data_IF_719128112204
#
_entry.id   IF_719128112204
#
_cell.length_a   1.000
_cell.length_b   1.000
_cell.length_c   1.000
_cell.angle_alpha   90.00
_cell.angle_beta   90.00
_cell.angle_gamma   90.00
#
_symmetry.space_group_name_H-M   'P 1'
#
loop_
_entity.id
_entity.type
_entity.pdbx_description
1 polymer ?
#
# COMPACT_ATOMS: atom_id res chain seq x y z
N UNK A 1 4.23 35.01 -13.42
CA UNK A 1 5.32 33.40 -13.47
C UNK A 1 4.18 32.14 -12.95
N UNK A 2 3.49 32.42 -11.73
CA UNK A 2 2.87 31.31 -11.57
C UNK A 2 1.62 31.03 -11.88
N UNK A 3 0.62 31.44 -13.38
CA UNK A 3 0.31 31.41 -13.96
C UNK A 3 0.57 30.14 -14.84
N UNK A 4 1.57 30.50 -15.56
CA UNK A 4 2.58 30.05 -16.47
C UNK A 4 3.34 28.23 -16.00
N UNK A 5 3.59 28.88 -14.53
CA UNK A 5 3.73 27.08 -13.79
C UNK A 5 2.55 26.22 -13.81
N UNK A 6 1.16 26.67 -13.73
CA UNK A 6 0.25 26.23 -13.07
C UNK A 6 -0.26 25.08 -14.75
N UNK A 7 -0.41 26.24 -15.95
CA UNK A 7 -0.72 25.82 -17.13
C UNK A 7 0.51 24.41 -18.04
N UNK A 8 1.48 24.77 -17.02
CA UNK A 8 2.61 23.75 -17.52
C UNK A 8 2.42 22.03 -16.63
N UNK A 9 2.36 22.47 -15.25
CA UNK A 9 1.74 21.52 -14.85
C UNK A 9 0.28 20.42 -14.83
N UNK A 10 -0.55 21.40 -16.01
CA UNK A 10 -1.99 20.91 -16.29
C UNK A 10 -1.48 20.28 -17.51
N UNK A 11 -0.74 20.81 -18.32
CA UNK A 11 -0.12 20.47 -19.67
C UNK A 11 0.15 18.92 -19.35
N UNK A 12 1.63 19.09 -18.19
CA UNK A 12 2.27 17.78 -17.79
C UNK A 12 0.84 16.74 -17.59
N UNK A 13 -0.03 17.14 -16.72
CA UNK A 13 -0.71 16.17 -16.30
C UNK A 13 -1.89 15.43 -17.09
N UNK A 14 -2.14 16.48 -18.38
CA UNK A 14 -2.92 15.76 -19.54
C UNK A 14 -1.76 14.66 -20.66
N UNK A 15 -0.99 15.11 -20.55
CA UNK A 15 0.38 14.24 -21.41
C UNK A 15 0.09 13.24 -20.81
N UNK A 16 0.26 12.98 -19.37
CA UNK A 16 0.33 12.02 -18.56
C UNK A 16 -0.67 10.99 -18.63
N UNK A 17 -1.74 11.57 -18.56
CA UNK A 17 -3.12 11.06 -18.75
C UNK A 17 -3.34 10.54 -20.25
N UNK A 18 -2.93 11.23 -21.25
CA UNK A 18 -3.28 10.91 -22.54
C UNK A 18 -1.97 9.36 -22.84
N UNK A 19 -0.74 9.79 -22.95
CA UNK A 19 0.27 8.79 -22.53
C UNK A 19 0.82 7.50 -21.73
N UNK A 20 -0.26 7.39 -20.54
CA UNK A 20 -0.08 6.52 -19.30
C UNK A 20 -1.00 5.14 -20.58
N UNK A 21 -0.34 3.97 -20.73
CA UNK A 21 -0.82 2.88 -20.36
C UNK A 21 -0.90 2.30 -19.45
N UNK A 22 -1.95 2.15 -18.78
CA UNK A 22 -1.76 1.05 -17.61
C UNK A 22 -1.97 -0.30 -17.90
N UNK A 23 -1.41 -1.16 -17.95
CA UNK A 23 -1.45 -2.50 -17.98
C UNK A 23 -2.39 -3.16 -16.70
N UNK A 24 -3.62 -2.98 -16.92
CA UNK A 24 -4.74 -3.28 -15.87
C UNK A 24 -4.71 -5.07 -15.23
N UNK A 25 -4.08 -5.51 -15.60
CA UNK A 25 -3.60 -6.95 -14.98
C UNK A 25 -2.42 -7.00 -15.40
N UNK A 26 -1.34 -6.47 -14.94
CA UNK A 26 0.02 -6.68 -15.09
C UNK A 26 0.25 -7.01 -13.25
N UNK A 27 0.49 -7.77 -12.64
CA UNK A 27 0.95 -8.29 -11.36
C UNK A 27 2.63 -8.53 -11.88
N UNK A 28 3.53 -8.05 -11.64
CA UNK A 28 4.77 -8.57 -12.23
C UNK A 28 5.67 -8.65 -11.03
N UNK A 29 6.74 -9.93 -11.01
CA UNK A 29 7.08 -10.62 -9.91
C UNK A 29 7.92 -9.69 -9.12
N UNK A 30 7.44 -8.32 -8.92
CA UNK A 30 8.18 -7.50 -8.00
C UNK A 30 7.34 -7.16 -6.77
N UNK A 31 7.95 -6.82 -5.60
CA UNK A 31 7.16 -6.13 -4.40
C UNK A 31 6.83 -4.64 -4.98
N UNK A 32 5.25 -4.65 -4.95
CA UNK A 32 4.75 -3.72 -5.22
C UNK A 32 3.45 -3.35 -4.16
N UNK A 33 4.02 -1.48 -4.03
CA UNK A 33 2.59 -1.34 -2.91
C UNK A 33 0.75 -1.87 -3.14
N UNK A 34 0.68 -1.30 -3.87
CA UNK A 34 -0.55 -2.10 -4.32
C UNK A 34 -1.01 -3.54 -4.99
N UNK A 35 0.13 -3.94 -5.23
CA UNK A 35 0.10 -5.46 -5.69
C UNK A 35 0.20 -6.52 -4.99
N UNK A 36 0.53 -6.48 -3.87
CA UNK A 36 0.11 -6.99 -2.53
C UNK A 36 -1.12 -7.45 -1.99
N UNK A 37 -2.43 -6.37 -2.46
CA UNK A 37 -3.32 -6.72 -2.06
C UNK A 37 -3.93 -7.92 -2.82
N UNK A 38 -3.47 -8.46 -4.05
CA UNK A 38 -3.91 -9.13 -4.93
C UNK A 38 -3.76 -11.00 -4.35
N UNK A 39 -2.41 -10.91 -3.43
CA UNK A 39 -2.20 -11.93 -2.57
C UNK A 39 -3.08 -12.19 -1.44
N UNK A 40 -3.87 -11.37 -0.70
CA UNK A 40 -4.71 -10.70 0.36
C UNK A 40 -5.82 -11.76 0.00
N UNK A 41 -6.35 -12.31 0.83
CA UNK A 41 -7.95 -12.92 1.20
C UNK A 41 -9.15 -11.85 0.99
N UNK A 42 -8.83 -10.95 2.10
CA UNK A 42 -9.51 -9.65 1.89
C UNK A 42 -8.89 -8.63 1.69
N UNK A 43 -9.56 -8.32 0.10
CA UNK A 43 -8.78 -7.19 -0.19
C UNK A 43 -10.02 -5.62 -0.76
N UNK A 44 -10.81 -6.07 -0.08
CA UNK A 44 -12.48 -5.01 -0.75
C UNK A 44 -12.92 -5.21 -1.92
N UNK A 45 -13.30 -4.38 -2.96
CA UNK A 45 -13.88 -4.54 -3.92
C UNK A 45 -12.62 -4.56 -5.40
N UNK A 46 -12.65 -4.93 -6.18
CA UNK A 46 -11.44 -4.52 -7.42
C UNK A 46 -11.58 -3.46 -7.89
N UNK A 47 -12.21 -2.38 -7.55
CA UNK A 47 -12.22 -1.31 -7.58
C UNK A 47 -10.77 -0.58 -6.30
N UNK A 48 -10.92 -0.76 -5.27
CA UNK A 48 -10.80 -0.20 -4.45
C UNK A 48 -9.45 -0.40 -3.80
N UNK A 49 -8.73 -1.65 -4.24
CA UNK A 49 -6.61 -1.54 -4.67
C UNK A 49 -6.35 -0.57 -5.56
N UNK A 50 -7.31 -0.14 -6.92
CA UNK A 50 -6.74 0.37 -7.89
C UNK A 50 -7.15 1.81 -7.70
N UNK A 51 -7.95 2.28 -6.53
CA UNK A 51 -7.92 3.85 -6.38
C UNK A 51 -6.80 4.63 -5.99
N UNK A 52 -6.81 5.72 -5.94
CA UNK A 52 -5.90 7.07 -5.67
C UNK A 52 -5.28 6.80 -3.96
N UNK A 53 -4.09 6.82 -3.82
CA UNK A 53 -3.44 6.47 -1.97
C UNK A 53 -4.67 7.24 -1.38
N UNK A 54 -4.62 8.77 -2.01
CA UNK A 54 -5.34 9.31 -1.41
C UNK A 54 -7.17 9.31 -1.33
N UNK A 55 -7.44 8.27 -1.67
CA UNK A 55 -8.81 8.02 -1.61
C UNK A 55 -9.54 7.07 0.15
N UNK A 56 -10.43 7.44 0.33
CA UNK A 56 -10.90 7.37 1.56
C UNK A 56 -12.01 6.92 1.48
N UNK A 57 -12.43 5.31 2.08
CA UNK A 57 -14.00 4.95 2.00
C UNK A 57 -14.30 4.83 3.54
N UNK A 58 -15.88 5.03 3.34
CA UNK A 58 -16.85 5.13 4.58
C UNK A 58 -16.45 3.80 5.08
N UNK A 59 -17.00 3.72 6.55
CA UNK A 59 -17.44 2.77 7.74
C UNK A 59 -17.77 1.21 6.75
N UNK A 60 -19.31 1.86 6.14
CA UNK A 60 -20.26 1.26 5.47
C UNK A 60 -19.63 0.18 4.39
N UNK A 61 -18.46 1.08 3.72
CA UNK A 61 -17.42 -0.19 3.03
C UNK A 61 -17.21 -1.67 3.84
N UNK A 62 -16.44 -1.01 4.49
CA UNK A 62 -15.38 -2.06 5.09
C UNK A 62 -16.31 -3.19 6.03
N UNK A 63 -17.42 -2.87 6.49
CA UNK A 63 -18.52 -2.78 7.02
C UNK A 63 -19.33 -4.31 5.54
N UNK A 64 -19.47 -4.22 4.65
CA UNK A 64 -19.79 -4.73 3.65
C UNK A 64 -18.82 -5.89 3.13
N UNK A 65 -17.06 -5.30 2.73
CA UNK A 65 -16.46 -6.51 1.89
C UNK A 65 -15.41 -6.81 3.17
N UNK A 66 -15.35 -6.47 4.29
CA UNK A 66 -14.38 -7.04 5.35
C UNK A 66 -15.32 -7.42 6.36
N UNK A 67 -16.63 -7.83 6.23
CA UNK A 67 -17.27 -8.32 7.34
C UNK A 67 -16.98 -10.12 7.60
N UNK A 68 -16.33 -10.35 8.97
CA UNK A 68 -15.90 -11.60 9.06
C UNK A 68 -14.54 -12.27 8.77
N UNK A 69 -13.79 -10.58 8.37
CA UNK A 69 -12.46 -10.77 7.84
C UNK A 69 -11.46 -11.98 8.25
N UNK A 70 -10.84 -12.85 7.57
CA UNK A 70 -9.59 -13.38 8.06
C UNK A 70 -8.82 -13.92 7.36
N UNK A 71 -7.32 -14.38 7.75
CA UNK A 71 -6.21 -15.05 7.26
C UNK A 71 -5.60 -13.48 6.62
N UNK A 72 -5.31 -13.62 5.54
CA UNK A 72 -4.39 -12.01 5.24
C UNK A 72 -5.65 -11.10 4.58
N UNK A 73 -5.55 -9.98 5.48
CA UNK A 73 -6.33 -8.91 5.29
C UNK A 73 -5.52 -7.75 5.25
N UNK A 74 -6.04 -7.05 3.76
CA UNK A 74 -5.29 -5.80 3.47
C UNK A 74 -6.41 -4.62 3.43
N UNK A 75 -6.05 -3.60 3.65
CA UNK A 75 -6.32 -2.51 3.66
C UNK A 75 -5.02 -1.32 3.28
N UNK A 76 -5.59 -0.76 2.81
CA UNK A 76 -4.28 0.81 2.07
C UNK A 76 -4.56 1.40 3.19
N UNK A 77 -2.84 1.95 3.37
CA UNK A 77 -2.30 2.94 4.11
C UNK A 77 -2.74 4.86 4.23
N UNK A 78 -2.64 4.68 2.66
CA UNK A 78 -2.96 5.96 2.99
C UNK A 78 -2.19 7.01 3.18
N UNK A 79 -2.03 8.78 2.97
CA UNK A 79 -1.41 9.51 3.62
C UNK A 79 -2.25 10.55 4.59
N UNK A 80 -3.88 9.89 4.55
CA UNK A 80 -4.95 11.26 4.85
C UNK A 80 -4.03 11.40 6.76
N UNK A 81 -4.06 10.43 7.44
CA UNK A 81 -3.58 10.03 8.85
C UNK A 81 -2.74 10.82 9.59
N UNK A 82 -1.27 10.96 8.47
CA UNK A 82 -0.16 12.17 9.01
C UNK A 82 -0.99 13.22 8.81
N UNK A 83 -1.39 13.76 8.34
CA UNK A 83 -2.32 15.17 8.43
C UNK A 83 -3.98 15.77 8.91
N UNK A 84 -3.96 14.37 10.32
CA UNK A 84 -4.72 14.09 11.49
C UNK A 84 -6.48 14.02 10.81
N UNK A 85 -6.25 13.35 9.12
CA UNK A 85 -7.62 13.05 8.72
C UNK A 85 -8.20 11.68 8.88
N UNK A 86 -9.42 11.28 8.74
CA UNK A 86 -9.94 10.28 8.81
C UNK A 86 -9.01 8.87 7.68
N UNK A 87 -8.73 8.31 7.86
CA UNK A 87 -8.06 7.41 6.68
C UNK A 87 -9.00 5.62 7.20
N UNK A 88 -8.85 5.19 5.62
CA UNK A 88 -9.27 3.32 5.60
C UNK A 88 -9.64 2.52 6.61
N UNK A 89 -7.55 2.89 7.68
CA UNK A 89 -8.14 2.30 8.77
C UNK A 89 -8.68 1.94 9.64
N UNK A 90 -9.01 3.61 10.11
CA UNK A 90 -10.27 4.12 10.92
C UNK A 90 -11.66 3.36 10.76
N UNK A 91 -11.82 3.63 9.25
CA UNK A 91 -12.74 2.68 8.46
C UNK A 91 -13.04 1.37 9.15
N UNK A 92 -12.23 0.92 8.41
CA UNK A 92 -11.72 -0.57 9.10
C UNK A 92 -11.85 -1.25 10.30
N UNK A 93 -11.33 -0.40 11.16
CA UNK A 93 -11.52 -0.88 12.53
C UNK A 93 -12.96 -0.68 12.94
N UNK A 94 -13.32 0.53 12.99
CA UNK A 94 -15.04 0.44 12.87
C UNK A 94 -15.77 -0.14 11.92
N UNK A 95 -15.83 -0.40 11.06
CA UNK A 95 -16.83 -1.20 10.36
C UNK A 95 -16.79 -2.72 9.99
N UNK A 96 -15.49 -3.55 10.18
CA UNK A 96 -15.44 -4.73 10.32
C UNK A 96 -14.34 -5.70 11.87
N UNK A 97 -13.53 -4.88 11.57
CA UNK A 97 -13.07 -5.46 13.25
C UNK A 97 -14.19 -6.12 14.06
N UNK A 98 -15.24 -5.57 14.59
CA UNK A 98 -16.03 -6.34 15.54
C UNK A 98 -16.96 -7.15 14.85
N UNK A 99 -16.50 -7.43 13.31
CA UNK A 99 -17.47 -8.58 13.09
C UNK A 99 -16.36 -9.75 12.81
N UNK A 100 -15.23 -9.37 13.13
CA UNK A 100 -14.18 -10.73 13.17
C UNK A 100 -14.31 -11.87 14.09
N UNK A 101 -14.46 -13.28 13.31
CA UNK A 101 -14.42 -14.00 14.44
C UNK A 101 -13.20 -15.12 13.92
N UNK A 102 -12.49 -14.88 13.68
CA UNK A 102 -11.20 -15.90 13.04
C UNK A 102 -9.93 -15.15 13.40
N UNK A 103 -8.81 -15.40 13.54
CA UNK A 103 -7.54 -15.20 13.11
C UNK A 103 -7.31 -14.68 12.25
N UNK A 104 -6.66 -13.58 12.10
CA UNK A 104 -6.00 -12.92 10.69
C UNK A 104 -4.90 -11.97 10.52
N UNK A 105 -4.02 -11.61 9.73
CA UNK A 105 -3.04 -10.57 9.94
C UNK A 105 -3.25 -9.90 8.85
N UNK A 106 -3.18 -8.10 9.17
CA UNK A 106 -3.83 -7.60 8.60
C UNK A 106 -2.15 -7.18 8.17
N UNK A 107 -2.68 -6.27 6.60
CA UNK A 107 -1.08 -5.91 5.97
C UNK A 107 -1.71 -4.42 4.98
N UNK A 108 -0.59 -2.84 5.70
CA UNK A 108 -1.07 -1.90 5.47
C UNK A 108 0.12 -1.69 4.31
N UNK A 109 -0.54 -1.27 2.98
CA UNK A 109 0.76 -0.66 2.08
C UNK A 109 -0.05 0.73 1.47
N UNK A 110 0.62 1.02 0.35
CA UNK A 110 -0.16 2.35 -0.48
C UNK A 110 -0.15 3.55 0.25
N UNK A 111 0.71 4.36 0.23
CA UNK A 111 0.14 5.54 1.50
C UNK A 111 2.15 5.81 2.46
N UNK A 112 2.09 7.27 2.24
CA UNK A 112 3.45 7.69 3.08
C UNK A 112 3.06 7.73 4.57
N UNK A 113 1.69 7.50 5.46
CA UNK A 113 1.70 7.45 6.71
C UNK A 113 2.59 6.90 7.55
N UNK A 114 3.29 7.17 8.55
CA UNK A 114 4.33 6.36 9.72
C UNK A 114 3.18 5.61 10.73
N UNK A 115 3.83 4.04 10.47
CA UNK A 115 3.00 3.28 11.36
C UNK A 115 3.64 2.80 12.88
N UNK A 116 3.21 3.17 14.13
CA UNK A 116 1.58 3.53 14.07
C UNK A 116 1.57 4.97 14.21
N UNK A 117 3.00 5.95 14.85
CA UNK A 117 2.72 7.22 14.81
C UNK A 117 1.34 8.17 14.23
N UNK A 118 1.55 8.44 12.71
CA UNK A 118 0.29 8.76 12.07
C UNK A 118 -0.54 8.11 12.29
N UNK A 119 -1.01 7.23 12.82
CA UNK A 119 -2.69 6.56 12.85
C UNK A 119 -2.95 6.94 14.05
N UNK A 120 -4.19 7.03 14.06
CA UNK A 120 -5.07 7.69 15.50
C UNK A 120 -5.02 6.15 16.25
N UNK A 121 -4.95 6.93 17.74
CA UNK A 121 -3.84 6.09 19.24
C UNK A 121 -5.18 5.00 19.03
N UNK A 122 -6.79 5.34 18.70
CA UNK A 122 -7.56 4.66 18.99
C UNK A 122 -7.71 3.50 18.04
N UNK A 123 -7.18 3.73 16.78
CA UNK A 123 -7.22 2.64 15.68
C UNK A 123 -6.17 1.98 16.06
N UNK A 124 -5.07 2.42 16.90
CA UNK A 124 -4.27 1.35 16.82
C UNK A 124 -4.69 0.13 18.15
N UNK A 125 -4.44 1.28 19.19
CA UNK A 125 -5.35 0.42 20.54
C UNK A 125 -6.53 -0.63 20.03
N UNK A 126 -7.19 -0.43 19.42
CA UNK A 126 -8.11 -1.13 19.05
C UNK A 126 -7.47 -2.51 18.24
N UNK A 127 -6.87 -2.17 17.24
CA UNK A 127 -5.76 -3.35 16.35
C UNK A 127 -5.08 -4.01 17.18
N UNK A 128 -4.31 -3.52 18.07
CA UNK A 128 -3.08 -4.25 19.13
C UNK A 128 -3.75 -5.27 20.19
N UNK A 129 -5.42 -4.76 20.93
CA UNK A 129 -5.68 -5.26 21.90
C UNK A 129 -6.43 -6.70 21.35
N UNK A 130 -6.71 -6.58 20.03
CA UNK A 130 -7.26 -7.48 18.97
C UNK A 130 -6.90 -8.80 19.68
N UNK A 131 -7.50 -9.82 20.27
CA UNK A 131 -6.85 -11.60 20.33
C UNK A 131 -6.77 -11.76 18.39
N UNK A 132 -7.72 -11.50 18.22
CA UNK A 132 -7.73 -12.28 16.68
C UNK A 132 -6.81 -11.77 16.01
N UNK A 133 -6.26 -10.63 15.71
CA UNK A 133 -4.91 -10.05 15.20
C UNK A 133 -3.98 -10.64 15.22
N UNK A 134 -3.10 -11.66 14.54
CA UNK A 134 -2.06 -12.35 14.69
C UNK A 134 -0.46 -11.32 14.45
N UNK A 135 -0.82 -10.56 13.51
CA UNK A 135 0.32 -10.06 13.60
C UNK A 135 -0.44 -8.87 12.21
N UNK A 136 0.53 -7.68 12.77
CA UNK A 136 -0.01 -6.51 11.39
C UNK A 136 1.60 -5.90 10.69
N UNK A 137 1.52 -6.54 9.25
CA UNK A 137 2.58 -5.83 8.68
C UNK A 137 2.39 -4.83 7.93
N UNK A 138 3.50 -3.57 7.91
CA UNK A 138 3.17 -2.10 7.22
C UNK A 138 4.46 -1.96 6.60
N UNK A 139 4.03 -0.95 5.85
CA UNK A 139 5.16 0.26 5.14
C UNK A 139 5.19 1.16 6.47
N UNK A 140 6.09 1.63 6.13
CA UNK A 140 6.49 2.86 6.72
C UNK A 140 6.66 2.63 8.05
N UNK A 141 6.63 1.50 8.61
CA UNK A 141 7.33 1.21 10.19
C UNK A 141 8.01 2.45 11.00
N UNK A 142 7.71 2.73 12.14
CA UNK A 142 8.82 3.56 12.55
C UNK A 142 9.71 3.46 13.94
N UNK A 143 9.70 1.90 14.14
CA UNK A 143 10.34 1.76 14.93
C UNK A 143 9.54 0.92 16.11
N UNK A 144 8.36 1.61 16.93
CA UNK A 144 7.61 1.08 17.72
C UNK A 144 6.93 -0.69 17.97
N UNK A 145 7.81 -1.06 19.18
CA UNK A 145 8.22 -2.44 19.59
C UNK A 145 6.47 -2.85 20.20
N UNK A 146 6.52 -3.62 19.79
CA UNK A 146 5.11 -4.76 20.35
C UNK A 146 5.06 -5.75 18.94
N UNK A 147 4.82 -7.02 20.17
CA UNK A 147 4.82 -8.81 18.82
C UNK A 147 4.15 -8.89 17.92
N UNK A 148 3.21 -8.39 17.69
CA UNK A 148 2.26 -7.91 17.08
C UNK A 148 2.46 -6.91 15.22
N UNK A 149 3.56 -5.95 15.79
CA UNK A 149 4.02 -5.83 14.39
C UNK A 149 5.77 -6.68 13.89
N UNK A 150 5.03 -6.64 12.17
CA UNK A 150 6.11 -6.77 11.52
C UNK A 150 6.34 -5.42 10.78
N UNK A 151 7.82 -5.22 10.43
CA UNK A 151 7.88 -4.22 9.36
C UNK A 151 7.49 -5.12 7.84
N UNK A 152 7.27 -3.92 6.77
CA UNK A 152 6.74 -4.57 5.45
C UNK A 152 7.85 -3.67 4.49
N UNK A 153 8.87 -4.34 3.56
CA UNK A 153 9.56 -3.47 2.84
C UNK A 153 8.84 -2.42 1.81
N UNK A 154 9.06 -1.51 1.49
CA UNK A 154 8.79 -0.06 0.69
C UNK A 154 9.32 -1.06 -1.08
N UNK A 155 7.71 -1.43 -1.43
CA UNK A 155 8.15 -1.73 -3.01
C UNK A 155 7.99 -0.81 -4.05
N UNK A 156 7.96 -1.16 -5.02
CA UNK A 156 8.27 -0.45 -6.08
C UNK A 156 7.01 0.51 -6.66
N UNK A 157 6.59 1.73 -6.73
CA UNK A 157 5.71 2.36 -7.71
C UNK A 157 5.21 1.68 -8.90
N UNK A 158 4.44 0.78 -8.92
CA UNK A 158 3.75 0.48 -10.49
C UNK A 158 2.37 0.97 -10.74
N UNK A 159 1.99 1.95 -10.10
CA UNK A 159 0.52 2.20 -10.11
C UNK A 159 0.32 3.57 -10.90
N UNK A 160 1.93 4.61 -10.26
CA UNK A 160 1.53 6.11 -10.71
C UNK A 160 1.83 6.29 -12.01
N UNK A 161 0.74 6.68 -12.53
CA UNK A 161 1.01 7.35 -14.14
C UNK A 161 2.30 8.39 -14.37
N UNK A 162 2.97 7.99 -15.26
CA UNK A 162 4.38 8.18 -15.55
C UNK A 162 4.33 9.14 -17.04
N UNK A 163 5.37 10.39 -17.13
CA UNK A 163 5.17 10.95 -18.57
C UNK A 163 5.79 10.06 -19.62
N UNK A 164 5.16 9.71 -20.28
CA UNK A 164 6.25 8.90 -21.32
C UNK A 164 6.37 7.41 -20.94
N UNK A 165 5.90 6.94 -20.34
CA UNK A 165 6.29 5.45 -20.02
C UNK A 165 5.15 4.62 -18.84
N UNK A 166 5.43 3.31 -19.16
CA UNK A 166 4.60 2.53 -18.79
C UNK A 166 5.01 1.62 -17.81
N UNK A 167 4.20 0.84 -16.71
CA UNK A 167 4.44 -0.47 -16.21
C UNK A 167 5.52 -1.20 -16.49
N UNK A 168 4.81 -1.44 -18.06
CA UNK A 168 6.25 -2.40 -18.74
C UNK A 168 7.41 -2.30 -18.97
N UNK A 169 7.46 -0.98 -19.30
CA UNK A 169 8.78 -0.01 -19.79
C UNK A 169 9.65 -0.02 -18.56
N UNK A 170 9.14 0.21 -17.20
CA UNK A 170 9.46 0.35 -16.28
C UNK A 170 9.94 -1.33 -16.04
N UNK A 171 9.44 -2.39 -15.63
CA UNK A 171 10.05 -3.61 -15.37
C UNK A 171 11.52 -3.86 -16.72
N UNK A 172 10.61 -3.60 -18.09
CA UNK A 172 11.92 -4.22 -18.83
C UNK A 172 13.50 -3.36 -18.28
N UNK A 173 13.59 -1.94 -18.15
CA UNK A 173 14.49 -1.66 -17.54
C UNK A 173 14.63 -1.85 -16.31
N UNK A 174 14.45 -2.43 -15.24
CA UNK A 174 14.44 -2.93 -14.01
C UNK A 174 15.60 -4.30 -14.67
N UNK A 175 14.68 -5.29 -15.42
CA UNK A 175 15.42 -6.33 -15.96
C UNK A 175 16.57 -5.98 -16.61
N UNK A 176 17.06 -4.95 -17.03
CA UNK A 176 17.91 -4.55 -18.07
C UNK A 176 19.24 -4.38 -16.84
N UNK A 177 18.74 -3.61 -15.68
CA UNK A 177 19.92 -3.26 -15.07
C UNK A 177 19.74 -4.59 -14.13
N UNK A 178 19.32 -5.33 -13.83
CA UNK A 178 19.47 -6.81 -13.51
C UNK A 178 20.64 -7.30 -14.11
N UNK A 179 20.41 -7.22 -15.38
CA UNK A 179 21.11 -8.27 -16.45
C UNK A 179 22.57 -7.86 -16.76
N UNK A 180 22.46 -7.07 -16.28
CA UNK A 180 24.43 -5.98 -16.56
C UNK A 180 24.89 -5.48 -15.36
N UNK A 181 24.64 -6.48 -14.55
CA UNK A 181 25.73 -7.31 -13.26
C UNK A 181 26.27 -6.29 -12.19
N UNK A 182 25.46 -5.23 -11.84
CA UNK A 182 26.07 -3.75 -10.66
C UNK A 182 25.39 -4.34 -9.63
N UNK A 183 24.71 -5.58 -9.44
CA UNK A 183 23.79 -5.68 -7.70
C UNK A 183 24.83 -6.72 -7.18
N UNK A 184 25.24 -7.03 -5.73
CA UNK A 184 25.33 -8.15 -5.33
C UNK A 184 24.64 -8.16 -4.23
N UNK A 185 23.26 -9.47 -4.49
CA UNK A 185 22.63 -9.49 -3.17
C UNK A 185 23.20 -10.54 -1.98
N UNK A 186 22.84 -9.40 -1.20
CA UNK A 186 23.39 -10.41 0.38
C UNK A 186 21.84 -10.90 0.54
N UNK A 187 22.06 -12.55 0.68
CA UNK A 187 21.26 -13.74 1.02
C UNK A 187 20.90 -13.65 3.02
N UNK A 188 20.25 -13.06 2.98
CA UNK A 188 19.63 -12.95 4.65
C UNK A 188 18.18 -14.00 4.89
N UNK A 189 18.65 -15.19 5.78
CA UNK A 189 17.67 -16.39 5.90
C UNK A 189 16.49 -16.09 5.43
N UNK A 190 16.61 -16.90 3.35
CA UNK A 190 15.60 -16.78 2.81
C UNK A 190 14.66 -15.74 2.05
N UNK A 191 15.38 -14.70 2.27
CA UNK A 191 14.48 -13.26 1.57
C UNK A 191 15.66 -12.38 0.85
N UNK A 192 15.29 -12.05 -0.36
CA UNK A 192 16.56 -11.20 -1.04
C UNK A 192 16.11 -9.72 -0.73
N UNK A 193 17.14 -8.87 -0.34
CA UNK A 193 16.52 -7.61 -0.03
C UNK A 193 17.54 -6.56 -0.92
N UNK A 194 17.63 -5.72 -1.28
CA UNK A 194 18.48 -4.81 -2.44
C UNK A 194 18.35 -3.46 -1.57
N UNK A 195 19.88 -3.00 -1.51
CA UNK A 195 20.30 -2.36 -0.69
C UNK A 195 21.00 -1.25 -1.69
N UNK A 196 21.28 0.00 -2.02
CA UNK A 196 22.09 1.02 -2.57
C UNK A 196 23.39 1.11 -2.07
N UNK A 197 24.42 1.43 -2.60
CA UNK A 197 25.80 1.75 -1.89
C UNK A 197 26.19 3.40 -2.64
#
# INVERSE_FOLDING_TARGET
MKFLRDQREELKRLIIRLTWVDSGKYNPPYLWSKGISQYCDFKGSESYWREETESCRPESFFRKYYAGACGLVWVRLGTRSRDGNPCDLDNFVRGALPTVQKPFALITTDGDASVPSDIASATVSALLDCSLLISWHTQNYDGYVHPKFTPLPVGIDLHTPRFCSSVRHLVALLNSIRARGGFRWIKYRSECFAIWE
#
